data_IF_305709739067
#
_entry.id   IF_305709739067
#
_cell.length_a   1.000
_cell.length_b   1.000
_cell.length_c   1.000
_cell.angle_alpha   90.00
_cell.angle_beta   90.00
_cell.angle_gamma   90.00
#
_symmetry.space_group_name_H-M   'P 1'
#
loop_
_entity.id
_entity.type
_entity.pdbx_description
1 polymer ?
#
# COMPACT_ATOMS: atom_id res chain seq x y z
N UNK A 1 -2.89 17.63 -14.93
CA UNK A 1 -1.92 17.12 -15.88
C UNK A 1 -2.34 15.97 -16.26
N UNK A 2 -2.60 16.19 -17.61
CA UNK A 2 -2.74 15.31 -18.87
C UNK A 2 -1.86 14.83 -19.64
N UNK A 3 -1.26 13.64 -20.05
CA UNK A 3 -0.50 13.01 -20.97
C UNK A 3 -0.93 13.93 -22.33
N UNK A 4 -0.24 13.81 -23.81
CA UNK A 4 -0.53 14.15 -24.79
C UNK A 4 -1.79 12.85 -25.35
N UNK A 5 -1.63 11.78 -24.82
CA UNK A 5 -2.67 10.38 -25.24
C UNK A 5 -4.10 10.66 -24.87
N UNK A 6 -4.30 11.76 -23.91
CA UNK A 6 -5.96 12.16 -23.19
C UNK A 6 -5.82 11.20 -22.16
N UNK A 7 -4.83 10.30 -21.88
CA UNK A 7 -5.21 9.12 -20.91
C UNK A 7 -5.21 9.80 -19.13
N UNK A 8 -5.89 9.89 -18.52
CA UNK A 8 -6.01 10.61 -17.11
C UNK A 8 -5.24 9.26 -16.29
N UNK A 9 -4.29 9.26 -15.83
CA UNK A 9 -3.23 8.62 -14.89
C UNK A 9 -4.11 8.72 -13.37
N UNK A 10 -4.92 9.81 -12.90
CA UNK A 10 -5.34 9.49 -11.48
C UNK A 10 -6.68 9.54 -11.71
N UNK A 11 -7.41 9.22 -11.18
CA UNK A 11 -8.92 8.86 -11.17
C UNK A 11 -9.39 10.47 -10.40
N UNK A 12 -10.97 10.20 -10.50
CA UNK A 12 -11.58 11.91 -11.31
C UNK A 12 -11.45 12.28 -9.24
N UNK A 13 -11.85 11.10 -8.48
CA UNK A 13 -11.62 11.98 -6.70
C UNK A 13 -10.38 12.00 -6.52
N UNK A 14 -9.39 11.83 -7.24
CA UNK A 14 -7.99 12.01 -6.55
C UNK A 14 -7.48 13.43 -6.07
N UNK A 15 -8.41 14.42 -6.35
CA UNK A 15 -8.35 15.81 -5.58
C UNK A 15 -8.97 16.10 -4.36
N UNK A 16 -10.32 14.81 -4.13
CA UNK A 16 -11.44 15.39 -3.18
C UNK A 16 -10.78 14.60 -1.83
N UNK A 17 -9.62 13.62 -2.44
CA UNK A 17 -9.54 13.19 -1.34
C UNK A 17 -8.01 13.96 -0.27
N UNK A 18 -8.27 13.80 0.73
CA UNK A 18 -8.09 14.34 2.15
C UNK A 18 -6.80 13.20 3.04
N UNK A 19 -6.92 12.10 2.97
CA UNK A 19 -5.50 11.58 3.29
C UNK A 19 -4.24 11.26 2.12
N UNK A 20 -3.25 11.21 3.09
CA UNK A 20 -1.98 10.98 2.04
C UNK A 20 -1.93 9.00 1.36
N UNK A 21 -1.64 8.59 2.87
CA UNK A 21 -0.91 6.89 2.80
C UNK A 21 -2.06 6.03 3.62
N UNK A 22 -2.73 5.08 3.45
CA UNK A 22 -2.75 3.85 4.30
C UNK A 22 -2.12 2.50 4.13
N UNK A 23 -1.99 2.52 5.65
CA UNK A 23 -1.57 0.54 5.28
C UNK A 23 -2.29 -0.26 6.02
N UNK A 24 -2.92 -1.19 5.48
CA UNK A 24 -3.24 -2.02 6.05
C UNK A 24 -2.85 -3.38 5.97
N UNK A 25 -2.75 -3.87 7.53
CA UNK A 25 -1.95 -5.05 8.17
C UNK A 25 -2.84 -6.02 8.79
N UNK A 26 -2.68 -6.60 8.69
CA UNK A 26 -2.93 -8.12 9.32
C UNK A 26 -1.90 -8.76 10.12
N UNK A 27 -0.66 -9.26 9.70
CA UNK A 27 0.30 -9.69 10.29
C UNK A 27 1.26 -9.22 11.33
N UNK A 28 1.33 -8.52 12.13
CA UNK A 28 1.93 -7.07 12.99
C UNK A 28 3.65 -8.49 12.79
N UNK A 29 3.50 -9.46 12.93
CA UNK A 29 5.50 -10.32 13.05
C UNK A 29 5.95 -10.71 11.28
N UNK A 30 5.33 -10.14 10.72
CA UNK A 30 6.18 -10.54 9.50
C UNK A 30 7.70 -9.78 9.62
N UNK A 31 8.69 -10.76 9.61
CA UNK A 31 10.16 -10.38 9.73
C UNK A 31 10.60 -10.42 8.38
N UNK A 32 9.97 -9.32 7.53
CA UNK A 32 10.64 -8.92 6.33
C UNK A 32 10.90 -7.18 6.36
N UNK A 33 11.05 -6.72 7.51
CA UNK A 33 11.55 -4.90 7.57
C UNK A 33 10.53 -4.13 7.29
N UNK A 34 9.34 -4.97 6.60
CA UNK A 34 8.53 -3.76 6.71
C UNK A 34 8.03 -2.39 7.64
N UNK A 35 7.90 -3.56 8.77
CA UNK A 35 7.42 -2.47 10.04
C UNK A 35 8.98 -1.35 9.57
N UNK A 36 9.94 -1.38 9.57
CA UNK A 36 10.75 -0.74 10.05
C UNK A 36 11.25 0.32 9.00
N UNK A 37 10.25 -0.18 7.36
CA UNK A 37 10.70 0.59 6.55
C UNK A 37 9.33 1.78 6.82
N UNK A 38 8.07 1.51 7.09
CA UNK A 38 6.94 2.09 7.07
C UNK A 38 6.93 3.51 8.47
N UNK A 39 7.94 2.83 9.54
CA UNK A 39 8.15 3.76 10.80
C UNK A 39 9.47 4.49 10.27
N UNK A 40 9.96 4.52 9.27
CA UNK A 40 11.21 5.44 9.06
C UNK A 40 10.64 6.56 7.92
N UNK A 41 9.43 5.95 7.38
CA UNK A 41 8.55 6.76 6.07
C UNK A 41 8.03 7.98 6.90
N UNK A 42 7.21 7.21 8.32
CA UNK A 42 5.89 7.99 9.00
C UNK A 42 6.83 9.15 9.56
N UNK A 43 8.07 9.46 9.40
CA UNK A 43 8.45 10.56 9.79
C UNK A 43 8.71 11.72 8.76
N UNK A 44 8.57 11.24 7.66
CA UNK A 44 8.45 12.66 6.64
C UNK A 44 6.95 12.64 5.86
N UNK A 45 6.02 11.59 5.99
CA UNK A 45 4.49 11.54 5.22
C UNK A 45 3.93 10.87 6.03
N UNK A 46 2.89 11.20 6.43
CA UNK A 46 1.43 11.09 7.14
C UNK A 46 0.94 9.76 6.53
N UNK A 47 1.42 8.84 7.48
CA UNK A 47 0.43 6.95 6.85
C UNK A 47 -0.47 6.53 8.09
N UNK A 48 -1.52 6.04 7.10
CA UNK A 48 -2.53 5.62 8.49
C UNK A 48 -1.78 4.11 8.63
N UNK A 49 -2.27 3.48 10.15
CA UNK A 49 -2.31 2.06 10.14
C UNK A 49 -3.23 1.50 10.52
N UNK A 50 -4.00 0.48 9.23
CA UNK A 50 -5.19 -0.30 9.43
C UNK A 50 -5.07 -1.89 10.20
N UNK A 51 -5.98 -2.48 10.60
CA UNK A 51 -5.85 -3.78 10.82
C UNK A 51 -5.66 -3.84 12.32
N UNK A 52 -5.04 -5.06 12.54
CA UNK A 52 -4.61 -6.16 14.19
C UNK A 52 -3.68 -4.76 14.94
N UNK A 53 -4.65 -4.79 15.76
CA UNK A 53 -4.03 -3.73 16.96
C UNK A 53 -3.80 -2.64 16.75
N UNK A 54 -4.59 -2.15 15.67
CA UNK A 54 -4.01 -0.43 14.60
C UNK A 54 -5.50 0.34 14.62
N UNK A 55 -5.92 1.37 13.94
CA UNK A 55 -7.02 1.41 13.41
C UNK A 55 -7.87 0.59 13.31
N UNK A 56 -9.16 0.67 13.52
CA UNK A 56 -10.33 -0.42 13.32
C UNK A 56 -10.67 0.11 11.11
N UNK A 57 -10.60 -1.32 10.59
CA UNK A 57 -11.86 -1.23 9.82
C UNK A 57 -12.41 -0.30 9.64
N UNK A 58 -13.04 0.86 8.41
CA UNK A 58 -14.54 1.10 8.58
C UNK A 58 -15.71 0.11 8.35
N UNK A 59 -16.75 0.21 8.94
CA UNK A 59 -17.44 -1.40 8.37
C UNK A 59 -17.68 -1.62 7.08
N UNK A 60 -17.78 -2.91 6.35
CA UNK A 60 -18.25 -2.97 5.03
C UNK A 60 -16.69 -3.25 4.37
N UNK A 61 -16.68 -3.06 3.20
CA UNK A 61 -15.28 -3.37 2.49
C UNK A 61 -14.43 -1.93 2.70
N UNK A 62 -13.16 -2.21 4.03
CA UNK A 62 -12.59 -1.86 4.07
C UNK A 62 -11.51 -0.91 2.86
N UNK A 63 -11.00 -1.76 1.60
CA UNK A 63 -10.49 -1.63 1.05
C UNK A 63 -10.74 -0.63 -0.01
N UNK A 64 -12.10 -0.93 -0.11
CA UNK A 64 -13.16 0.42 -0.93
C UNK A 64 -13.76 1.72 -0.10
N UNK A 65 -13.45 1.91 0.99
CA UNK A 65 -13.50 2.78 1.62
C UNK A 65 -12.63 3.32 2.20
N UNK A 66 -11.41 3.22 2.06
CA UNK A 66 -10.13 3.40 2.32
C UNK A 66 -9.59 3.56 0.80
N UNK A 67 -10.08 3.21 -0.11
CA UNK A 67 -9.62 3.82 -1.66
C UNK A 67 -10.89 5.02 -2.47
N UNK A 68 -11.82 5.66 -0.98
CA UNK A 68 -12.02 7.04 -1.56
C UNK A 68 -11.48 8.04 -0.38
N UNK A 69 -11.13 6.98 0.14
CA UNK A 69 -10.52 8.75 1.26
C UNK A 69 -8.62 9.20 1.50
N UNK A 70 -7.93 8.17 0.83
CA UNK A 70 -6.82 8.04 0.46
C UNK A 70 -6.26 7.93 -0.62
N UNK A 71 -4.94 8.78 -0.86
CA UNK A 71 -4.59 8.70 -2.20
C UNK A 71 -3.65 7.91 -2.71
N UNK A 72 -2.98 6.76 -1.36
CA UNK A 72 -1.84 5.73 -2.06
C UNK A 72 -2.20 4.39 -0.69
N UNK A 73 -2.04 3.60 -0.88
CA UNK A 73 -1.80 2.50 -0.65
C UNK A 73 -0.44 1.56 -0.59
N UNK A 74 -0.39 1.17 0.97
CA UNK A 74 1.00 0.35 1.13
C UNK A 74 0.56 -0.75 1.29
N UNK A 75 1.33 -1.35 -0.17
CA UNK A 75 1.06 -3.33 -0.30
C UNK A 75 1.74 -3.84 0.03
N UNK A 76 2.54 -3.23 1.11
CA UNK A 76 3.90 -4.33 1.69
C UNK A 76 3.61 -6.18 1.66
N UNK A 77 4.23 -6.92 0.99
CA UNK A 77 4.23 -8.30 1.49
C UNK A 77 4.80 -8.91 2.84
N UNK A 78 4.40 -10.47 3.14
CA UNK A 78 4.75 -10.98 4.35
C UNK A 78 5.97 -10.88 4.28
N UNK A 79 6.47 -11.55 3.25
CA UNK A 79 7.90 -12.12 2.91
C UNK A 79 8.37 -11.59 1.70
N UNK A 80 9.97 -11.47 1.74
CA UNK A 80 10.44 -11.05 0.63
C UNK A 80 11.24 -11.89 -0.18
N UNK A 81 10.44 -12.34 -1.20
CA UNK A 81 10.90 -13.55 -1.77
C UNK A 81 10.40 -13.00 -3.37
N UNK A 82 11.28 -13.84 -3.90
CA UNK A 82 10.95 -13.29 -5.77
C UNK A 82 9.48 -14.30 -6.14
N UNK A 83 8.85 -13.07 -6.85
CA UNK A 83 7.77 -13.90 -7.60
C UNK A 83 6.26 -14.12 -6.78
N UNK A 84 6.72 -13.73 -5.41
CA UNK A 84 5.72 -13.47 -4.18
C UNK A 84 4.89 -12.50 -4.33
N UNK A 85 3.91 -12.31 -5.27
CA UNK A 85 3.10 -11.31 -5.62
C UNK A 85 1.73 -12.31 -4.62
N UNK A 86 0.68 -11.16 -3.93
CA UNK A 86 -0.63 -12.28 -3.35
C UNK A 86 -1.37 -11.19 -4.41
N UNK A 87 -2.33 -11.44 -3.47
CA UNK A 87 -3.94 -10.85 -3.56
C UNK A 87 -3.71 -9.33 -3.15
N UNK A 88 -3.03 -8.99 -2.62
CA UNK A 88 -2.38 -7.44 -2.60
C UNK A 88 -2.60 -6.73 -3.65
N UNK A 89 -1.49 -7.64 -4.65
CA UNK A 89 -1.60 -6.81 -5.99
C UNK A 89 -2.66 -6.95 -6.57
N UNK A 90 -3.62 -8.07 -6.91
CA UNK A 90 -4.69 -8.39 -7.54
C UNK A 90 -5.79 -7.14 -7.35
N UNK A 91 -6.27 -7.11 -5.87
CA UNK A 91 -6.88 -6.02 -5.22
C UNK A 91 -6.47 -4.60 -5.72
N UNK A 92 -5.68 -4.83 -5.47
CA UNK A 92 -4.79 -3.06 -5.13
C UNK A 92 -4.43 -2.09 -6.70
N UNK A 93 -3.92 -3.05 -7.72
CA UNK A 93 -3.13 -2.85 -9.16
C UNK A 93 -3.93 -3.28 -10.55
N UNK A 94 -4.47 -4.27 -10.22
CA UNK A 94 -5.37 -4.98 -11.43
C UNK A 94 -6.50 -4.73 -11.12
N UNK A 95 -7.44 -4.47 -10.47
CA UNK A 95 -8.63 -4.73 -10.34
C UNK A 95 -9.93 -4.53 -9.39
N UNK A 96 -9.62 -3.31 -8.78
CA UNK A 96 -11.50 -2.73 -8.22
C UNK A 96 -10.72 -1.22 -7.27
N UNK A 97 -9.38 -0.72 -7.36
CA UNK A 97 -9.41 0.98 -6.58
C UNK A 97 -8.41 1.48 -7.39
N UNK A 98 -8.45 2.57 -8.11
CA UNK A 98 -7.54 3.39 -8.99
C UNK A 98 -6.02 4.07 -8.17
N UNK A 99 -5.99 2.87 -6.93
CA UNK A 99 -5.07 3.85 -6.24
C UNK A 99 -3.39 3.36 -5.66
N UNK A 100 -2.93 2.65 -6.17
CA UNK A 100 -1.73 2.08 -5.46
C UNK A 100 -0.18 2.42 -6.28
N UNK A 101 0.44 2.34 -5.16
CA UNK A 101 1.78 2.57 -5.20
C UNK A 101 1.91 1.41 -4.47
N UNK A 102 2.35 0.28 -5.13
CA UNK A 102 2.61 -0.54 -4.77
C UNK A 102 4.37 -0.88 -4.95
N UNK A 103 4.92 -0.70 -3.83
CA UNK A 103 6.52 -1.69 -3.56
C UNK A 103 6.46 -2.98 -3.50
N UNK A 104 6.80 -3.88 -4.50
CA UNK A 104 6.87 -4.78 -4.84
C UNK A 104 9.02 -4.81 -4.20
N UNK A 105 8.57 -5.46 -2.89
CA UNK A 105 9.91 -6.26 -2.72
C UNK A 105 11.33 -6.84 -3.80
N UNK A 106 11.27 -6.61 -4.27
CA UNK A 106 12.94 -7.31 -5.17
C UNK A 106 13.90 -7.45 -4.17
N UNK A 107 13.28 -9.08 -3.54
CA UNK A 107 14.19 -9.60 -3.18
C UNK A 107 15.73 -9.37 -3.28
N UNK A 108 15.98 -8.67 -1.96
CA UNK A 108 17.51 -8.15 -1.63
C UNK A 108 18.01 -9.60 -1.35
N UNK A 109 18.71 -10.86 -2.17
CA UNK A 109 18.95 -11.56 -1.96
C UNK A 109 20.50 -11.44 -0.76
N UNK A 110 20.41 -11.64 0.53
CA UNK A 110 21.09 -11.71 1.17
C UNK A 110 22.37 -12.36 0.80
N UNK A 111 23.15 -11.51 -0.10
CA UNK A 111 24.81 -11.84 -0.10
C UNK A 111 25.47 -11.29 0.77
N UNK A 112 25.31 -11.64 1.71
CA UNK A 112 26.12 -11.39 3.22
C UNK A 112 25.95 -12.24 3.95
N UNK A 113 26.60 -13.46 3.60
CA UNK A 113 26.84 -14.44 4.72
C UNK A 113 27.72 -15.80 3.66
N UNK A 114 28.71 -15.30 3.13
CA UNK A 114 29.55 -16.24 3.04
C UNK A 114 30.95 -15.50 2.62
#
# INVERSE_FOLDING_TARGET
MELEDGRKWLPSNFKQKNRLIAWVVSNMNAENHRKLIVARLRRWVPIDIYGSHRLPCPDGDCHAKLGQMYKFYLAFENSNCRGYLTEKLFRDALGLHPFSVGFVDLCTRSLAEK
#
